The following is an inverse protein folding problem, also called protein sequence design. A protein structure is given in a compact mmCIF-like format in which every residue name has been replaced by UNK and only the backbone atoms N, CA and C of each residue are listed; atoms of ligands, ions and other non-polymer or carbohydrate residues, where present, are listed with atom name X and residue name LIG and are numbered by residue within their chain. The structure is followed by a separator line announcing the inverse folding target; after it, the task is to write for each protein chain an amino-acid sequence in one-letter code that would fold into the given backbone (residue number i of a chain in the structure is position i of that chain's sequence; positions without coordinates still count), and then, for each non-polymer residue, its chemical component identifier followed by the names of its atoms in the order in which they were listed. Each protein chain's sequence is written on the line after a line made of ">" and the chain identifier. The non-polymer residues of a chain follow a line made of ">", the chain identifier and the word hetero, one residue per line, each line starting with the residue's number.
data_IF_542103622485
#
_entry.id   IF_542103622485
#
_cell.length_a   1.000
_cell.length_b   1.000
_cell.length_c   1.000
_cell.angle_alpha   90.00
_cell.angle_beta   90.00
_cell.angle_gamma   90.00
#
_symmetry.space_group_name_H-M   'P 1'
#
loop_
_entity.id
_entity.type
_entity.pdbx_description
1 polymer ?
#
# COMPACT_ATOMS: atom_id res chain seq x y z
N UNK A 1 -24.81 -12.32 52.16
CA UNK A 1 -24.78 -11.41 52.18
C UNK A 1 -23.47 -10.61 51.61
N UNK A 2 -23.21 -10.69 49.96
CA UNK A 2 -21.93 -10.59 49.77
C UNK A 2 -22.31 -9.06 49.34
N UNK A 3 -21.21 -7.94 50.06
CA UNK A 3 -20.99 -6.45 49.28
C UNK A 3 -20.22 -6.53 48.33
N UNK A 4 -20.75 -6.54 46.53
CA UNK A 4 -20.22 -6.02 46.02
C UNK A 4 -19.50 -4.85 46.06
N UNK A 5 -17.87 -4.92 46.06
CA UNK A 5 -17.03 -3.50 45.72
C UNK A 5 -17.12 -2.88 44.55
N UNK A 6 -18.00 -2.13 43.92
CA UNK A 6 -18.09 -1.85 42.28
C UNK A 6 -16.91 -0.87 42.38
N UNK A 7 -15.78 -0.98 42.19
CA UNK A 7 -14.71 0.20 42.20
C UNK A 7 -14.96 0.85 40.79
N UNK A 8 -15.74 2.10 40.93
CA UNK A 8 -15.45 2.74 39.73
C UNK A 8 -14.21 3.58 39.57
N UNK A 9 -13.14 3.09 38.31
CA UNK A 9 -11.88 3.50 38.13
C UNK A 9 -12.35 4.47 36.86
N UNK A 10 -12.88 5.40 36.69
CA UNK A 10 -12.35 6.61 36.10
C UNK A 10 -10.62 6.72 36.09
N UNK A 11 -10.32 6.30 35.41
CA UNK A 11 -8.36 6.41 34.93
C UNK A 11 -8.06 7.71 33.92
N UNK A 12 -8.54 8.94 34.43
CA UNK A 12 -7.83 10.25 33.50
C UNK A 12 -7.44 9.51 32.36
N UNK A 13 -7.84 10.58 31.17
CA UNK A 13 -7.06 10.90 30.06
C UNK A 13 -5.59 11.82 30.31
N UNK A 14 -4.63 11.05 30.44
CA UNK A 14 -3.65 11.74 31.13
C UNK A 14 -2.94 12.39 29.70
N UNK A 15 -2.40 13.91 30.13
CA UNK A 15 -1.90 14.80 29.30
C UNK A 15 -0.63 14.36 28.16
N UNK A 16 -0.20 13.34 27.79
CA UNK A 16 0.49 12.47 27.45
C UNK A 16 0.43 12.14 25.84
N UNK A 17 -0.25 13.01 24.83
CA UNK A 17 0.21 12.90 23.29
C UNK A 17 -0.57 11.62 22.56
N UNK A 18 -0.06 11.38 21.64
CA UNK A 18 -0.22 10.17 20.69
C UNK A 18 0.27 8.88 21.38
N UNK A 19 -0.17 8.73 22.53
CA UNK A 19 -0.34 7.28 23.51
C UNK A 19 -1.42 6.83 23.82
N UNK A 20 -1.68 5.48 23.97
CA UNK A 20 -2.50 5.18 24.46
C UNK A 20 -3.38 4.06 23.09
N UNK A 21 -4.80 3.22 23.64
CA UNK A 21 -4.82 2.00 22.35
C UNK A 21 -5.47 2.49 21.43
N UNK A 22 -6.70 3.73 21.38
CA UNK A 22 -6.99 5.15 20.57
C UNK A 22 -6.49 6.42 21.05
N UNK A 23 -5.63 7.04 20.27
CA UNK A 23 -4.90 8.20 20.34
C UNK A 23 -4.94 9.08 19.36
N UNK A 24 -5.13 10.41 19.56
CA UNK A 24 -5.67 11.77 18.32
C UNK A 24 -5.06 12.80 18.31
N UNK A 25 -3.91 13.51 17.74
CA UNK A 25 -3.96 14.83 17.20
C UNK A 25 -4.15 15.44 16.47
N UNK A 26 -5.16 16.74 16.77
CA UNK A 26 -5.28 17.49 15.80
C UNK A 26 -4.29 18.82 15.91
N UNK A 27 -4.24 19.47 14.54
CA UNK A 27 -3.02 20.44 14.67
C UNK A 27 -3.35 21.66 13.43
N UNK A 28 -3.86 23.09 14.02
CA UNK A 28 -4.26 23.70 13.17
C UNK A 28 -2.94 24.55 13.10
N UNK A 29 -2.78 24.88 11.47
CA UNK A 29 -1.60 25.65 10.91
C UNK A 29 -1.99 26.80 10.21
N UNK A 30 -1.10 27.66 10.37
CA UNK A 30 -1.86 29.16 9.08
C UNK A 30 0.09 29.55 9.14
N UNK A 31 1.05 29.52 8.32
CA UNK A 31 1.87 29.64 7.83
C UNK A 31 2.10 29.97 6.73
N UNK A 32 3.55 31.16 6.58
CA UNK A 32 4.33 31.20 4.88
C UNK A 32 5.54 30.52 5.11
N UNK A 33 5.77 29.99 6.04
CA UNK A 33 7.33 29.27 6.33
C UNK A 33 7.73 28.36 5.60
N UNK A 34 8.42 27.85 4.79
CA UNK A 34 8.99 26.94 5.36
C UNK A 34 10.51 26.66 5.66
N UNK A 35 11.23 25.12 5.53
CA UNK A 35 12.59 25.72 6.24
C UNK A 35 13.48 24.01 5.84
N UNK A 36 14.72 24.25 5.40
CA UNK A 36 15.86 23.25 5.29
C UNK A 36 15.85 22.36 6.42
N UNK A 37 15.83 22.68 8.16
CA UNK A 37 16.09 22.21 9.13
C UNK A 37 15.25 21.21 9.54
N UNK A 38 13.71 21.16 8.65
CA UNK A 38 12.66 20.46 9.33
C UNK A 38 11.71 20.89 10.57
N UNK A 39 11.39 22.43 10.38
CA UNK A 39 10.89 22.92 12.23
C UNK A 39 9.92 21.75 12.11
N UNK A 40 9.58 21.84 13.75
CA UNK A 40 8.49 20.97 14.39
C UNK A 40 7.34 22.04 13.87
N UNK A 41 6.21 21.49 13.59
CA UNK A 41 4.44 22.64 14.19
C UNK A 41 4.28 21.96 15.50
N UNK A 42 4.36 20.45 15.71
CA UNK A 42 3.59 20.16 17.19
C UNK A 42 4.58 18.95 16.71
N UNK A 43 4.68 18.51 18.34
CA UNK A 43 6.36 17.20 18.23
C UNK A 43 5.85 17.25 20.07
N UNK A 44 6.19 15.84 20.18
CA UNK A 44 6.31 15.27 21.64
C UNK A 44 7.60 14.69 21.86
N UNK A 45 8.62 14.87 20.85
CA UNK A 45 9.55 14.47 21.09
C UNK A 45 10.98 15.90 21.33
N UNK A 46 11.81 15.45 20.87
CA UNK A 46 13.04 16.08 21.08
C UNK A 46 13.84 16.52 19.33
N UNK A 47 12.39 16.76 18.67
CA UNK A 47 12.92 16.84 17.01
C UNK A 47 13.95 17.11 17.03
N UNK A 48 14.17 18.50 17.18
CA UNK A 48 15.25 19.73 17.01
C UNK A 48 16.59 19.00 17.25
N UNK A 49 16.66 18.17 18.12
CA UNK A 49 18.31 17.41 18.43
C UNK A 49 19.30 16.65 17.51
N UNK A 50 18.14 16.10 16.60
CA UNK A 50 18.34 15.57 15.63
C UNK A 50 18.71 16.58 14.47
N UNK A 51 19.90 16.06 13.44
CA UNK A 51 20.62 16.46 12.35
C UNK A 51 19.70 16.35 10.59
N UNK A 52 19.46 16.76 10.46
CA UNK A 52 18.86 16.51 8.97
C UNK A 52 19.50 15.79 8.27
N UNK A 53 19.28 14.43 7.80
CA UNK A 53 20.06 13.27 7.00
C UNK A 53 18.80 12.95 5.72
N UNK A 54 19.65 12.61 4.67
CA UNK A 54 18.65 12.27 3.36
C UNK A 54 19.21 10.72 3.59
N UNK A 55 17.70 9.79 3.92
CA UNK A 55 17.21 8.33 3.94
C UNK A 55 17.19 7.39 2.51
N UNK A 56 17.74 8.47 1.88
CA UNK A 56 17.52 8.15 -0.16
C UNK A 56 18.55 6.61 0.19
N UNK A 57 18.22 5.22 0.27
CA UNK A 57 18.60 3.87 -0.15
C UNK A 57 18.42 3.58 -1.66
N UNK A 58 18.30 2.27 -1.31
CA UNK A 58 17.54 1.49 -2.25
C UNK A 58 16.24 1.02 -1.75
N UNK A 59 15.55 1.19 -0.37
CA UNK A 59 15.03 0.96 0.60
C UNK A 59 14.26 1.86 0.83
N UNK A 60 14.43 3.19 1.02
CA UNK A 60 13.84 4.54 1.17
C UNK A 60 14.11 5.49 0.96
N UNK A 61 13.43 6.67 0.65
CA UNK A 61 13.41 7.96 -0.20
C UNK A 61 13.55 8.79 1.00
N UNK A 62 13.90 10.23 0.78
CA UNK A 62 13.88 11.59 0.73
C UNK A 62 14.30 11.54 2.46
N UNK A 63 14.53 12.88 2.49
CA UNK A 63 15.62 13.76 3.98
C UNK A 63 13.99 13.28 5.34
N UNK A 64 14.68 13.69 6.24
CA UNK A 64 14.25 13.54 7.71
C UNK A 64 14.95 13.78 8.42
N UNK A 65 14.80 14.35 10.13
CA UNK A 65 15.43 14.22 11.29
C UNK A 65 15.98 12.95 11.66
N UNK A 66 17.34 12.60 12.08
CA UNK A 66 17.54 11.58 12.89
C UNK A 66 17.24 11.51 14.20
N UNK A 67 16.79 12.21 14.87
CA UNK A 67 15.95 12.13 15.90
C UNK A 67 14.79 11.86 15.68
N UNK A 68 14.27 11.16 14.53
CA UNK A 68 12.30 11.33 14.18
C UNK A 68 12.69 9.19 14.77
N UNK A 69 13.45 8.91 15.06
CA UNK A 69 13.60 7.26 15.44
C UNK A 69 13.40 7.49 17.35
N UNK A 70 13.18 8.38 17.95
CA UNK A 70 12.93 9.01 19.46
C UNK A 70 11.47 8.79 19.59
N UNK A 71 10.34 8.32 20.34
CA UNK A 71 9.86 7.58 20.94
C UNK A 71 8.87 9.29 20.83
N UNK A 72 7.90 9.24 20.01
CA UNK A 72 6.87 10.16 19.92
C UNK A 72 6.66 10.46 18.61
N UNK A 73 5.90 11.58 18.40
CA UNK A 73 5.35 12.11 17.26
C UNK A 73 6.03 13.56 17.04
N UNK A 74 6.37 13.85 15.56
CA UNK A 74 6.29 15.14 15.39
C UNK A 74 5.56 15.57 13.49
N UNK A 75 4.84 16.73 13.89
CA UNK A 75 4.72 17.24 12.54
C UNK A 75 5.32 18.80 12.07
N UNK A 76 6.05 18.23 11.31
CA UNK A 76 6.69 19.69 10.44
C UNK A 76 6.98 20.02 8.99
N UNK A 77 7.48 21.11 8.83
CA UNK A 77 7.56 22.30 7.90
C UNK A 77 8.87 21.00 6.90
N UNK A 78 7.94 20.89 5.56
CA UNK A 78 9.08 20.74 4.51
C UNK A 78 9.99 21.64 3.98
N UNK A 79 10.95 21.91 3.24
CA UNK A 79 11.52 22.76 2.33
C UNK A 79 10.40 22.86 1.07
N UNK A 80 10.01 21.94 0.54
CA UNK A 80 9.18 22.45 -0.08
C UNK A 80 7.63 23.37 0.10
N UNK A 81 7.91 23.66 1.50
CA UNK A 81 6.73 23.74 1.47
C UNK A 81 5.20 23.34 2.14
N UNK A 82 5.59 21.82 1.97
CA UNK A 82 4.36 20.77 2.41
C UNK A 82 4.57 20.61 4.00
N UNK A 83 3.82 19.71 4.68
CA UNK A 83 4.09 19.20 6.18
C UNK A 83 4.56 17.90 5.76
N UNK A 84 4.91 17.18 7.04
CA UNK A 84 5.49 15.84 7.27
C UNK A 84 4.99 15.80 8.33
N UNK A 85 4.91 14.22 8.57
CA UNK A 85 4.68 13.94 9.90
C UNK A 85 5.59 12.18 10.26
N UNK A 86 6.40 12.50 11.54
CA UNK A 86 6.89 11.44 11.72
C UNK A 86 6.97 10.78 12.77
N UNK A 87 6.67 9.74 13.00
CA UNK A 87 6.13 8.32 14.12
C UNK A 87 7.73 7.78 14.59
N UNK A 88 8.04 7.99 15.95
CA UNK A 88 9.05 6.72 16.46
C UNK A 88 8.79 5.91 17.57
N UNK A 89 9.70 4.73 18.06
CA UNK A 89 9.37 4.04 19.14
C UNK A 89 10.24 3.76 19.71
N UNK A 90 11.33 4.57 19.36
CA UNK A 90 12.88 4.11 19.97
C UNK A 90 14.00 3.43 18.89
N UNK A 91 13.14 2.86 17.81
CA UNK A 91 14.11 1.61 17.01
C UNK A 91 13.62 1.81 15.87
N UNK A 92 11.73 1.76 15.62
CA UNK A 92 11.43 2.12 13.91
C UNK A 92 10.79 3.53 13.98
N UNK A 93 10.56 4.02 12.77
CA UNK A 93 10.07 4.72 12.40
C UNK A 93 9.09 5.14 11.33
N UNK A 94 8.12 5.66 11.17
CA UNK A 94 7.44 6.26 9.83
C UNK A 94 7.91 8.14 9.68
N UNK A 95 8.28 7.75 8.24
CA UNK A 95 7.96 9.31 7.55
C UNK A 95 7.37 9.47 6.62
N UNK A 96 6.39 10.24 6.71
CA UNK A 96 5.45 10.76 5.39
C UNK A 96 5.61 12.00 4.70
N UNK A 97 5.66 12.16 4.05
CA UNK A 97 6.57 13.47 2.81
C UNK A 97 5.69 13.58 1.51
N UNK A 98 4.35 14.12 1.68
CA UNK A 98 3.37 14.66 0.88
C UNK A 98 4.43 15.63 0.09
N UNK A 99 3.78 15.95 -1.26
CA UNK A 99 4.42 16.91 -2.27
C UNK A 99 3.50 18.36 -1.71
N UNK A 100 3.80 19.93 -1.98
CA UNK A 100 3.58 20.75 -2.14
C UNK A 100 2.40 21.32 -2.90
N UNK A 101 2.21 20.63 -3.86
CA UNK A 101 1.33 20.70 -5.29
C UNK A 101 -0.14 20.25 -4.77
N UNK A 102 -0.35 19.51 -3.89
CA UNK A 102 -1.64 19.14 -3.31
C UNK A 102 -1.93 19.65 -1.62
N UNK A 103 -0.55 19.08 -1.30
CA UNK A 103 -0.35 19.25 0.65
C UNK A 103 0.47 20.50 0.81
N UNK A 104 0.35 21.72 0.41
CA UNK A 104 0.90 22.98 1.51
C UNK A 104 0.82 23.13 2.80
N UNK A 105 1.44 23.37 3.26
CA UNK A 105 1.04 24.53 4.33
C UNK A 105 1.45 26.21 4.66
N UNK A 106 2.54 26.57 3.83
CA UNK A 106 3.30 27.86 3.85
C UNK A 106 2.27 28.62 2.71
N UNK A 107 0.89 28.44 2.29
CA UNK A 107 0.37 29.48 1.62
C UNK A 107 0.17 30.51 2.15
N UNK A 108 -0.19 30.37 3.78
CA UNK A 108 -0.65 31.68 4.22
C UNK A 108 -1.80 30.97 4.83
N UNK A 109 -2.79 29.89 4.09
CA UNK A 109 -4.34 29.78 4.52
C UNK A 109 -4.21 28.87 5.98
N UNK A 110 -5.43 28.60 6.31
CA UNK A 110 -5.13 27.52 7.60
C UNK A 110 -5.82 26.27 7.10
N UNK A 111 -5.15 25.21 7.75
CA UNK A 111 -5.09 24.11 6.96
C UNK A 111 -4.96 23.19 8.55
N UNK A 112 -5.45 21.51 8.31
CA UNK A 112 -5.61 21.13 9.54
C UNK A 112 -4.72 19.91 9.17
N UNK A 113 -4.11 19.44 9.77
CA UNK A 113 -3.03 18.28 10.52
C UNK A 113 -3.59 17.55 11.12
N UNK A 114 -4.09 15.98 11.03
CA UNK A 114 -4.38 15.15 11.76
C UNK A 114 -3.02 14.18 11.88
N UNK A 115 -3.06 13.08 13.11
CA UNK A 115 -2.74 11.87 12.95
C UNK A 115 -3.88 11.28 13.93
N UNK A 116 -3.77 10.25 13.65
CA UNK A 116 -4.55 9.09 14.82
C UNK A 116 -3.75 7.64 14.63
N UNK A 117 -3.52 7.32 16.09
CA UNK A 117 -2.72 5.94 16.13
C UNK A 117 -4.19 4.72 16.61
N UNK A 118 -4.62 3.66 16.34
CA UNK A 118 -4.79 2.50 16.87
C UNK A 118 -3.98 1.40 16.74
N UNK A 119 -4.13 1.36 18.55
CA UNK A 119 -2.93 0.27 18.76
C UNK A 119 -3.73 -1.33 18.38
N UNK A 120 -5.31 -1.67 18.35
CA UNK A 120 -6.03 -2.59 18.26
C UNK A 120 -5.71 -2.82 16.66
N UNK A 121 -5.64 -2.26 15.99
CA UNK A 121 -5.60 -2.17 14.55
C UNK A 121 -4.34 -2.11 13.50
N UNK A 122 -3.36 -1.65 14.82
CA UNK A 122 -1.85 -1.73 14.55
C UNK A 122 -1.94 -0.72 13.05
N UNK A 123 -2.62 0.75 13.57
CA UNK A 123 -2.68 1.71 12.20
C UNK A 123 -2.09 3.04 12.83
N UNK A 124 -1.65 3.64 11.89
CA UNK A 124 -1.06 5.13 12.11
C UNK A 124 -2.05 5.93 10.79
N UNK A 125 -3.34 6.47 11.11
CA UNK A 125 -3.50 7.33 9.98
C UNK A 125 -3.01 8.91 9.80
N UNK A 126 -3.21 9.42 8.78
CA UNK A 126 -2.98 11.01 8.54
C UNK A 126 -3.81 11.29 7.65
N UNK A 127 -4.53 12.83 8.01
CA UNK A 127 -5.17 13.34 7.36
C UNK A 127 -5.01 15.10 6.91
N UNK A 128 -5.13 15.75 5.84
CA UNK A 128 -4.89 16.34 5.50
C UNK A 128 -6.09 17.61 5.43
N UNK A 129 -6.87 18.68 6.13
CA UNK A 129 -7.87 18.76 5.44
C UNK A 129 -9.35 18.38 5.90
N UNK A 130 -9.34 17.67 6.97
CA UNK A 130 -10.33 16.50 6.83
C UNK A 130 -10.50 15.53 6.12
N UNK A 131 -9.42 15.17 4.93
CA UNK A 131 -9.49 13.96 4.02
C UNK A 131 -8.09 13.32 4.84
N UNK A 132 -8.80 11.80 4.48
CA UNK A 132 -7.27 11.00 5.07
C UNK A 132 -6.65 10.81 3.40
N UNK A 133 -5.39 11.21 4.17
CA UNK A 133 -4.33 11.31 2.79
C UNK A 133 -3.43 9.60 3.11
N UNK A 134 -3.21 9.15 4.09
CA UNK A 134 -2.13 8.25 4.48
C UNK A 134 -2.64 7.09 5.49
N UNK A 135 -2.24 6.11 5.30
CA UNK A 135 -2.28 5.02 6.57
C UNK A 135 -1.08 4.15 6.29
N UNK A 136 -0.70 4.01 7.79
CA UNK A 136 0.55 3.29 7.86
C UNK A 136 0.78 1.80 8.97
N UNK A 137 1.38 1.13 8.24
CA UNK A 137 1.15 -0.19 9.51
C UNK A 137 1.91 0.35 10.57
N UNK A 138 1.50 -0.09 11.55
CA UNK A 138 2.56 0.03 12.71
C UNK A 138 2.59 -1.41 13.72
N UNK A 139 2.13 -2.24 12.52
CA UNK A 139 2.64 -3.77 12.60
C UNK A 139 3.85 -4.12 13.18
N UNK A 140 4.50 -4.43 14.11
CA UNK A 140 6.13 -4.56 15.13
C UNK A 140 6.51 -3.01 15.05
N UNK A 141 5.77 -2.33 15.79
CA UNK A 141 6.43 -0.86 16.46
C UNK A 141 5.98 -1.10 17.75
N UNK A 142 7.30 -0.76 18.69
CA UNK A 142 6.72 -1.29 20.02
C UNK A 142 5.93 0.36 20.58
N UNK A 143 6.51 0.67 21.82
CA UNK A 143 5.35 2.03 22.52
C UNK A 143 6.27 3.05 22.02
N UNK A 144 5.45 4.30 21.68
CA UNK A 144 5.26 5.14 20.84
C UNK A 144 5.27 6.31 22.04
N UNK A 145 5.02 5.58 23.37
CA UNK A 145 5.43 6.98 24.24
C UNK A 145 6.48 7.63 24.66
N UNK A 146 6.33 9.21 24.31
CA UNK A 146 7.27 10.02 24.43
C UNK A 146 8.05 10.06 26.29
N UNK A 147 6.60 9.95 27.23
CA UNK A 147 6.72 10.44 28.10
C UNK A 147 6.84 11.94 28.36
N UNK A 148 6.42 12.89 27.40
CA UNK A 148 6.93 13.85 27.10
C UNK A 148 5.40 14.94 27.14
N UNK A 149 5.65 16.29 27.11
CA UNK A 149 4.36 17.25 26.67
C UNK A 149 4.58 17.56 25.29
N UNK A 150 3.50 17.56 24.33
CA UNK A 150 3.52 18.36 23.51
C UNK A 150 3.39 19.68 23.19
N UNK A 151 4.66 19.92 22.75
CA UNK A 151 5.18 21.75 22.38
C UNK A 151 4.88 22.13 20.73
N UNK A 152 4.15 23.25 20.70
CA UNK A 152 3.91 23.83 19.90
C UNK A 152 4.88 24.55 19.31
N UNK A 153 5.26 24.87 17.84
CA UNK A 153 6.43 25.46 17.25
C UNK A 153 5.40 26.63 16.63
N UNK A 154 6.19 27.23 15.24
CA UNK A 154 5.49 28.87 14.50
C UNK A 154 4.39 28.23 13.86
N UNK A 155 3.46 29.22 13.89
CA UNK A 155 2.52 29.34 12.48
C UNK A 155 0.77 27.76 13.13
N UNK A 156 1.43 27.34 14.19
CA UNK A 156 0.39 26.84 15.10
C UNK A 156 -0.64 27.19 15.51
N UNK A 157 -1.77 27.75 15.34
CA UNK A 157 -3.42 28.58 15.47
C UNK A 157 -3.76 27.64 16.73
N UNK A 158 -4.14 26.67 16.49
CA UNK A 158 -5.08 25.50 17.75
C UNK A 158 -4.47 23.91 17.48
N UNK A 159 -4.21 23.19 18.69
CA UNK A 159 -4.09 22.06 18.74
C UNK A 159 -5.26 21.19 20.17
N UNK A 160 -5.95 19.96 19.19
CA UNK A 160 -6.47 19.63 20.27
C UNK A 160 -6.04 17.64 20.12
N UNK A 161 -7.08 17.28 21.05
CA UNK A 161 -6.29 15.75 21.72
C UNK A 161 -7.63 15.19 22.02
N UNK A 162 -7.89 13.86 21.40
CA UNK A 162 -9.30 13.21 21.43
C UNK A 162 -8.59 11.73 21.54
N UNK A 163 -9.55 11.09 22.26
CA UNK A 163 -9.88 9.53 22.16
C UNK A 163 -9.83 8.23 20.92
N UNK A 164 -10.43 9.21 20.09
CA UNK A 164 -10.88 8.37 18.64
C UNK A 164 -11.15 9.43 17.54
N UNK A 165 -10.91 9.12 16.27
CA UNK A 165 -11.45 9.96 15.40
C UNK A 165 -12.05 8.97 14.52
N UNK A 166 -12.80 8.41 13.89
CA UNK A 166 -13.24 8.08 12.47
C UNK A 166 -12.82 8.76 11.13
N UNK A 167 -12.70 8.59 9.96
CA UNK A 167 -12.61 9.24 8.87
C UNK A 167 -13.93 10.62 8.84
N UNK A 168 -14.78 9.98 9.33
CA UNK A 168 -16.16 10.83 8.92
C UNK A 168 -16.33 11.76 10.24
N UNK A 169 -15.58 11.83 11.30
CA UNK A 169 -15.48 12.80 12.56
C UNK A 169 -14.27 13.58 12.57
N UNK A 170 -12.88 12.91 11.94
CA UNK A 170 -12.08 14.41 11.13
C UNK A 170 -12.58 15.23 9.99
N UNK A 171 -13.35 14.48 9.43
CA UNK A 171 -14.30 15.58 8.07
C UNK A 171 -15.25 16.22 8.91
N UNK A 172 -15.80 16.09 9.74
CA UNK A 172 -16.90 16.86 10.42
C UNK A 172 -16.33 17.65 11.23
N UNK A 173 -15.09 17.60 11.71
CA UNK A 173 -14.00 18.64 12.27
C UNK A 173 -13.77 19.92 11.48
N UNK A 174 -13.59 19.42 10.65
CA UNK A 174 -12.73 19.94 9.40
C UNK A 174 -14.42 20.79 8.71
N UNK A 175 -15.30 20.55 8.38
CA UNK A 175 -16.51 20.95 8.02
C UNK A 175 -17.41 22.15 9.29
N UNK A 176 -17.24 21.87 10.52
CA UNK A 176 -17.78 22.51 11.71
C UNK A 176 -16.55 24.10 11.44
N UNK A 177 -15.38 24.31 11.40
CA UNK A 177 -14.57 25.58 11.65
C UNK A 177 -14.20 26.09 10.37
N UNK A 178 -14.44 25.32 8.82
CA UNK A 178 -14.28 26.01 7.70
C UNK A 178 -15.76 26.35 6.77
N UNK A 179 -16.39 25.62 7.20
CA UNK A 179 -17.69 25.56 6.39
C UNK A 179 -17.79 24.58 5.37
N UNK A 180 -16.10 23.99 4.93
CA UNK A 180 -16.18 23.39 3.87
C UNK A 180 -16.49 21.56 4.01
N UNK A 181 -16.57 21.13 3.18
CA UNK A 181 -17.19 19.84 2.80
C UNK A 181 -16.17 18.81 2.61
N UNK A 182 -15.77 18.06 3.22
CA UNK A 182 -14.73 16.65 2.68
C UNK A 182 -14.97 15.63 1.67
N UNK A 183 -14.31 15.61 0.56
CA UNK A 183 -15.16 14.44 -0.44
C UNK A 183 -15.18 13.32 0.44
N UNK A 184 -16.40 12.40 -0.04
CA UNK A 184 -16.08 11.16 0.98
C UNK A 184 -15.02 10.10 -0.23
N UNK A 185 -15.00 10.19 -1.01
CA UNK A 185 -14.52 9.44 -2.47
C UNK A 185 -15.11 8.43 -2.13
N UNK A 186 -16.34 7.85 -2.13
CA UNK A 186 -17.39 6.88 -2.45
C UNK A 186 -18.14 7.87 -4.19
N UNK A 187 -18.45 6.76 -4.93
CA UNK A 187 -19.01 6.73 -5.64
C UNK A 187 -20.31 7.12 -5.34
N UNK A 188 -21.24 8.29 -6.22
CA UNK A 188 -22.63 8.15 -5.86
C UNK A 188 -23.59 7.65 -6.11
N UNK A 189 -23.31 6.51 -7.08
CA UNK A 189 -24.07 5.18 -7.78
C UNK A 189 -22.59 4.15 -7.50
N UNK A 190 -24.09 2.40 -7.67
CA UNK A 190 -23.17 1.06 -8.01
C UNK A 190 -21.53 1.13 -8.99
N UNK A 191 -21.00 0.94 -8.71
CA UNK A 191 -19.49 0.89 -9.32
C UNK A 191 -19.68 -0.31 -10.11
N UNK A 192 -19.96 -0.78 -11.83
CA UNK A 192 -20.35 -1.83 -12.33
C UNK A 192 -18.64 -2.04 -12.85
N UNK A 193 -17.82 -1.64 -12.41
CA UNK A 193 -16.61 -1.74 -12.92
C UNK A 193 -15.39 -1.45 -12.15
N UNK A 194 -14.10 -2.01 -12.01
CA UNK A 194 -13.15 -1.25 -10.87
C UNK A 194 -11.86 -1.53 -11.78
N UNK A 195 -11.05 -1.14 -12.47
CA UNK A 195 -9.49 -1.13 -12.67
C UNK A 195 -8.63 -1.50 -12.02
N UNK A 196 -8.16 -2.42 -11.95
CA UNK A 196 -6.94 -2.93 -10.67
C UNK A 196 -5.31 -2.73 -11.67
N UNK A 197 -4.65 -2.67 -10.71
CA UNK A 197 -3.07 -2.42 -11.57
C UNK A 197 -2.15 -3.35 -10.38
N UNK A 198 -1.57 -4.28 -10.93
CA UNK A 198 -0.69 -4.74 -10.15
C UNK A 198 1.18 -4.71 -10.45
N UNK A 199 2.06 -3.82 -9.54
CA UNK A 199 3.26 -3.56 -10.54
C UNK A 199 4.10 -3.32 -9.40
N UNK A 200 5.35 -4.04 -9.97
CA UNK A 200 6.24 -4.12 -8.75
C UNK A 200 7.35 -2.70 -9.66
N UNK A 201 7.46 -1.76 -9.09
CA UNK A 201 8.56 -0.76 -9.41
C UNK A 201 9.53 -0.30 -9.43
N UNK A 202 10.14 -1.34 -8.73
CA UNK A 202 11.91 -1.71 -9.26
C UNK A 202 12.65 -0.64 -8.37
N UNK A 203 13.30 -0.89 -7.07
CA UNK A 203 13.82 -0.12 -6.42
C UNK A 203 13.31 1.44 -6.16
N UNK A 204 11.83 1.57 -6.02
CA UNK A 204 10.58 2.64 -5.74
C UNK A 204 10.30 3.33 -6.94
N UNK A 205 10.85 2.81 -8.19
CA UNK A 205 10.91 3.53 -9.71
C UNK A 205 11.73 4.54 -9.50
N UNK A 206 13.06 4.31 -8.89
CA UNK A 206 14.24 5.41 -9.03
C UNK A 206 15.16 5.10 -9.63
N UNK A 207 15.10 4.22 -10.58
CA UNK A 207 16.35 3.76 -11.80
C UNK A 207 16.81 4.37 -12.28
N UNK A 208 15.93 5.47 -13.05
CA UNK A 208 15.91 6.98 -13.54
C UNK A 208 16.15 7.66 -12.95
N UNK A 209 16.45 8.12 -12.12
CA UNK A 209 16.49 8.95 -11.14
C UNK A 209 15.67 9.00 -9.67
N UNK A 210 15.42 9.71 -8.90
CA UNK A 210 14.54 10.20 -7.71
C UNK A 210 13.41 10.80 -7.55
N UNK A 211 13.63 11.44 -8.73
CA UNK A 211 12.89 12.64 -8.93
C UNK A 211 11.86 11.76 -9.94
N UNK A 212 12.78 12.16 -11.58
CA UNK A 212 12.25 11.45 -13.03
C UNK A 212 11.86 10.02 -12.77
N UNK A 213 12.38 9.40 -11.88
CA UNK A 213 11.69 7.98 -12.38
C UNK A 213 10.35 7.99 -11.80
N UNK A 214 10.35 8.17 -10.28
CA UNK A 214 9.15 8.60 -9.52
C UNK A 214 7.81 9.34 -10.57
N UNK A 215 8.16 10.52 -11.09
CA UNK A 215 7.24 11.26 -12.48
C UNK A 215 6.64 10.11 -13.57
N UNK A 216 7.93 9.51 -14.22
CA UNK A 216 7.91 8.07 -15.08
C UNK A 216 6.79 7.14 -14.55
N UNK A 217 6.84 6.76 -12.98
CA UNK A 217 6.03 6.19 -12.21
C UNK A 217 4.79 6.18 -12.39
N UNK A 218 4.46 7.61 -12.28
CA UNK A 218 3.02 8.15 -12.23
C UNK A 218 2.49 8.55 -13.17
N UNK A 219 3.27 8.78 -14.55
CA UNK A 219 2.83 9.14 -15.83
C UNK A 219 2.22 7.33 -16.33
N UNK A 220 2.82 6.77 -16.19
CA UNK A 220 2.32 5.31 -16.02
C UNK A 220 1.40 4.45 -15.71
N UNK A 221 1.17 4.71 -14.21
CA UNK A 221 0.00 4.79 -13.99
C UNK A 221 -1.50 5.41 -14.29
N UNK A 222 -1.28 6.27 -14.59
CA UNK A 222 -2.12 7.63 -15.13
C UNK A 222 -2.36 7.23 -16.47
N UNK A 223 -1.35 6.70 -16.67
CA UNK A 223 -1.79 6.13 -18.16
C UNK A 223 -2.61 4.65 -18.38
N UNK A 224 -2.38 4.20 -17.51
CA UNK A 224 -3.25 2.99 -16.97
C UNK A 224 -4.79 3.17 -16.45
N UNK A 225 -5.24 4.35 -16.39
CA UNK A 225 -6.68 4.99 -15.76
C UNK A 225 -7.29 3.85 -14.38
N UNK A 226 -6.43 3.28 -13.47
CA UNK A 226 -6.09 2.02 -12.50
C UNK A 226 -6.93 2.93 -11.43
N UNK A 227 -7.91 2.05 -10.85
CA UNK A 227 -8.81 2.76 -9.74
C UNK A 227 -8.14 1.99 -8.36
N UNK A 228 -7.45 1.24 -8.18
CA UNK A 228 -6.63 -0.06 -7.29
C UNK A 228 -5.27 -0.25 -7.89
N UNK A 229 -4.25 -0.18 -7.11
CA UNK A 229 -3.27 -0.28 -7.79
C UNK A 229 -2.17 -1.31 -6.06
N UNK A 230 -1.89 -2.15 -6.64
CA UNK A 230 -1.53 -3.44 -5.44
C UNK A 230 0.05 -2.82 -6.31
N UNK A 231 0.97 -2.70 -4.90
CA UNK A 231 2.18 -1.78 -5.49
C UNK A 231 3.43 -2.75 -4.96
N UNK A 232 4.65 -3.08 -4.96
CA UNK A 232 6.07 -3.63 -4.69
C UNK A 232 6.86 -2.71 -5.15
N UNK A 233 7.92 -2.93 -4.13
CA UNK A 233 9.35 -2.31 -4.10
C UNK A 233 9.26 -1.08 -3.85
N UNK A 234 8.06 -0.54 -3.26
CA UNK A 234 7.64 0.79 -3.43
C UNK A 234 8.95 1.44 -2.29
N UNK A 235 9.85 0.94 -1.30
CA UNK A 235 11.23 1.77 -0.50
C UNK A 235 10.80 3.47 -0.56
N UNK A 236 9.95 3.78 0.05
CA UNK A 236 9.68 4.87 0.27
C UNK A 236 8.77 5.88 -0.72
N UNK A 237 8.69 5.80 -1.63
CA UNK A 237 8.24 6.22 -2.85
C UNK A 237 6.57 6.47 -2.85
N UNK A 238 5.83 5.52 -2.50
CA UNK A 238 4.59 5.64 -2.49
C UNK A 238 4.36 6.39 -2.20
N UNK A 239 4.48 7.75 -1.13
CA UNK A 239 3.36 8.52 -0.44
C UNK A 239 3.37 9.68 -1.54
N UNK A 240 4.68 9.77 -2.56
CA UNK A 240 5.01 10.94 -3.46
C UNK A 240 4.21 10.32 -4.73
N UNK A 241 3.99 9.10 -5.02
CA UNK A 241 3.52 8.48 -6.04
C UNK A 241 1.71 8.68 -5.90
N UNK A 242 1.03 8.82 -4.42
CA UNK A 242 -0.33 8.39 -4.01
C UNK A 242 -0.50 9.59 -4.12
N UNK A 243 0.25 11.06 -3.66
CA UNK A 243 -0.64 11.77 -3.38
C UNK A 243 -0.54 12.74 -4.69
N UNK A 244 0.52 12.75 -5.73
CA UNK A 244 0.36 13.06 -7.27
C UNK A 244 -0.17 12.16 -8.03
N UNK A 245 -1.20 11.55 -7.42
CA UNK A 245 -2.40 10.66 -8.24
C UNK A 245 -3.75 11.14 -7.28
N UNK A 246 -3.47 11.34 -6.08
CA UNK A 246 -4.91 12.02 -5.61
C UNK A 246 -5.57 11.15 -4.77
N UNK A 247 -4.40 10.03 -4.47
CA UNK A 247 -5.19 8.50 -4.59
C UNK A 247 -5.36 8.62 -2.42
N UNK A 248 -6.23 7.77 -2.06
CA UNK A 248 -5.81 7.47 -0.58
C UNK A 248 -4.38 6.00 -0.87
N UNK A 249 -3.86 6.15 0.48
CA UNK A 249 -2.51 5.54 0.36
C UNK A 249 -2.48 4.18 2.11
N UNK A 250 -2.42 3.50 1.38
CA UNK A 250 -1.81 2.26 2.57
C UNK A 250 -0.31 2.02 2.43
N UNK A 251 0.55 1.96 3.18
CA UNK A 251 1.61 1.64 3.37
C UNK A 251 1.70 0.43 4.21
N UNK A 252 2.19 -1.07 3.78
CA UNK A 252 2.01 -2.13 4.70
C UNK A 252 3.28 -2.48 5.40
N UNK A 253 4.40 -2.05 4.72
CA UNK A 253 6.13 -2.25 4.66
C UNK A 253 6.68 -1.55 3.88
N UNK A 254 7.43 -1.46 4.34
CA UNK A 254 8.84 -0.75 3.41
C UNK A 254 8.67 -1.05 1.76
N UNK A 255 8.24 -2.48 1.46
CA UNK A 255 8.00 -3.06 0.19
C UNK A 255 6.62 -3.04 -0.24
N UNK A 256 5.60 -2.95 0.09
CA UNK A 256 4.25 -3.52 -0.39
C UNK A 256 3.24 -2.02 0.17
N UNK A 257 2.73 -1.29 -0.63
CA UNK A 257 1.36 -0.24 -0.51
C UNK A 257 0.32 -0.80 -1.29
N UNK A 258 -0.53 -0.22 -1.13
CA UNK A 258 -1.80 -0.65 -2.14
C UNK A 258 -2.13 1.14 -2.06
N UNK A 259 -2.72 1.43 -2.75
CA UNK A 259 -3.57 2.97 -3.63
C UNK A 259 -4.45 2.74 -4.15
N UNK A 260 -5.62 3.43 -3.87
CA UNK A 260 -7.09 3.56 -4.51
C UNK A 260 -7.52 4.69 -4.58
N UNK A 261 -7.94 5.14 -5.74
CA UNK A 261 -9.18 6.33 -5.81
C UNK A 261 -10.52 6.19 -4.79
N UNK A 262 -10.69 5.67 -4.60
CA UNK A 262 -11.90 5.39 -3.57
C UNK A 262 -11.53 4.92 -1.61
N UNK A 263 -12.32 5.10 -0.61
CA UNK A 263 -11.57 4.75 0.41
C UNK A 263 -11.15 3.95 1.00
N UNK A 264 -10.11 3.66 1.83
CA UNK A 264 -9.65 2.51 2.56
C UNK A 264 -9.78 1.97 3.75
N UNK A 265 -11.09 1.27 3.74
CA UNK A 265 -11.82 0.98 5.02
C UNK A 265 -11.59 -0.09 6.28
N UNK A 266 -10.44 -1.12 6.01
CA UNK A 266 -9.91 -1.71 7.17
C UNK A 266 -8.67 -2.56 6.42
N UNK A 267 -7.47 -2.93 7.38
CA UNK A 267 -6.39 -2.74 6.59
C UNK A 267 -5.84 -4.07 7.11
N UNK A 268 -5.53 -4.99 6.35
CA UNK A 268 -5.19 -6.37 6.72
C UNK A 268 -3.53 -6.94 6.90
N UNK A 269 -3.57 -7.02 8.59
CA UNK A 269 -1.71 -7.16 8.60
C UNK A 269 -1.46 -8.69 8.58
N UNK A 270 -1.61 -9.78 7.16
CA UNK A 270 -2.06 -10.72 6.98
C UNK A 270 0.12 -11.50 6.74
N UNK A 271 -0.01 -12.58 7.31
CA UNK A 271 1.39 -13.05 6.66
C UNK A 271 2.63 -12.03 7.21
N UNK A 272 3.60 -12.10 6.68
CA UNK A 272 5.08 -11.70 7.07
C UNK A 272 4.83 -9.94 6.39
N UNK A 273 5.01 -8.95 6.79
CA UNK A 273 5.17 -7.67 6.67
C UNK A 273 5.55 -7.09 5.21
N UNK A 274 6.55 -7.90 5.08
CA UNK A 274 7.22 -8.15 3.42
C UNK A 274 6.46 -8.26 2.40
N UNK A 275 5.93 -9.75 2.70
CA UNK A 275 5.52 -10.52 1.43
C UNK A 275 4.07 -10.40 1.12
N UNK A 276 2.99 -10.28 1.96
CA UNK A 276 1.73 -10.28 1.58
C UNK A 276 0.94 -9.37 2.83
N UNK A 277 -0.37 -8.87 2.51
CA UNK A 277 -1.26 -7.86 3.14
C UNK A 277 -2.10 -6.73 2.15
N UNK A 278 -3.39 -6.20 2.83
CA UNK A 278 -4.25 -6.04 2.06
C UNK A 278 -4.74 -4.73 3.04
N UNK A 279 -5.91 -4.69 2.18
CA UNK A 279 -7.18 -3.35 2.16
C UNK A 279 -8.20 -3.73 1.87
N UNK A 280 -9.70 -3.30 3.03
CA UNK A 280 -10.77 -3.78 2.00
C UNK A 280 -10.99 -1.93 1.31
N UNK A 281 -11.53 -1.69 0.10
CA UNK A 281 -11.85 -0.63 -0.41
C UNK A 281 -13.11 -0.54 -0.63
N UNK A 282 -14.07 0.26 -0.53
CA UNK A 282 -15.62 0.71 -0.51
C UNK A 282 -15.61 1.56 -1.86
N UNK A 283 -15.76 0.94 -2.91
CA UNK A 283 -16.53 1.81 -3.67
C UNK A 283 -17.71 2.47 -3.83
N UNK A 284 -18.91 2.21 -3.42
CA UNK A 284 -20.00 3.20 -3.21
C UNK A 284 -20.51 2.80 -1.85
N UNK A 285 -21.31 3.09 -1.27
CA UNK A 285 -22.28 3.10 -0.09
C UNK A 285 -22.48 1.19 0.25
N UNK A 286 -21.87 0.48 1.11
CA UNK A 286 -22.07 -0.53 0.89
C UNK A 286 -21.31 -1.69 0.28
N UNK A 287 -20.66 -1.49 -1.11
CA UNK A 287 -19.70 -2.10 -2.28
C UNK A 287 -18.48 -2.45 -1.49
N UNK A 288 -17.82 -3.29 -1.21
CA UNK A 288 -16.90 -3.40 -0.81
C UNK A 288 -16.07 -4.70 -1.33
N UNK A 289 -14.82 -4.58 -1.70
CA UNK A 289 -13.79 -5.29 -2.32
C UNK A 289 -12.74 -5.42 -1.49
N UNK A 290 -12.07 -6.67 -1.14
CA UNK A 290 -10.67 -6.87 -0.32
C UNK A 290 -9.52 -7.10 -1.49
N UNK A 291 -8.71 -5.87 -1.07
CA UNK A 291 -7.28 -5.89 -2.46
C UNK A 291 -5.85 -6.72 -1.40
N UNK A 292 -5.44 -7.27 -1.71
CA UNK A 292 -3.91 -7.72 -1.38
C UNK A 292 -2.99 -7.50 -2.17
N UNK A 293 -2.24 -6.77 -1.98
CA UNK A 293 -0.31 -6.75 -2.14
C UNK A 293 0.14 -8.18 -1.99
N UNK A 294 0.80 -8.23 -2.78
CA UNK A 294 1.70 -10.11 -3.13
C UNK A 294 3.12 -10.07 -3.74
N UNK A 295 4.27 -10.03 -2.80
CA UNK A 295 5.36 -10.63 -3.04
C UNK A 295 6.45 -11.37 -2.56
N UNK A 296 6.15 -12.29 -3.09
CA UNK A 296 7.00 -13.84 -2.40
C UNK A 296 8.27 -13.89 -3.06
N UNK A 297 9.24 -14.61 -2.86
CA UNK A 297 10.26 -14.90 -2.92
C UNK A 297 10.72 -14.97 -4.22
N UNK A 298 12.06 -14.26 -4.51
CA UNK A 298 12.55 -13.91 -5.94
C UNK A 298 13.29 -15.61 -6.19
N UNK A 299 14.18 -16.00 -5.21
CA UNK A 299 14.77 -17.32 -5.22
C UNK A 299 13.69 -18.54 -5.22
N UNK A 300 14.63 -19.47 -6.29
CA UNK A 300 16.02 -19.82 -6.66
C UNK A 300 15.70 -18.89 -7.69
N UNK A 301 16.75 -18.84 -8.58
CA UNK A 301 16.60 -17.74 -10.30
C UNK A 301 15.91 -19.37 -11.05
N UNK A 302 15.02 -18.86 -11.80
CA UNK A 302 14.32 -19.29 -12.84
C UNK A 302 15.15 -19.33 -14.16
N UNK A 303 15.89 -17.65 -14.62
CA UNK A 303 16.26 -17.56 -15.67
C UNK A 303 17.85 -18.48 -15.34
N UNK A 304 18.22 -18.63 -14.13
CA UNK A 304 19.67 -19.32 -13.64
C UNK A 304 19.70 -20.69 -13.88
N UNK A 305 18.64 -21.41 -13.46
CA UNK A 305 18.02 -23.10 -13.55
C UNK A 305 18.05 -23.07 -15.50
N UNK A 306 17.21 -22.65 -16.05
CA UNK A 306 17.27 -22.79 -17.66
C UNK A 306 18.22 -22.57 -18.36
N UNK A 307 19.38 -22.05 -17.16
CA UNK A 307 20.52 -21.95 -18.35
C UNK A 307 21.69 -23.38 -18.05
N UNK A 308 20.87 -24.32 -17.14
CA UNK A 308 21.69 -25.57 -17.21
C UNK A 308 20.67 -26.31 -17.98
N UNK A 309 21.74 -27.42 -18.57
CA UNK A 309 21.63 -28.11 -19.39
C UNK A 309 20.77 -29.66 -19.30
N UNK A 310 20.80 -29.88 -17.66
CA UNK A 310 20.08 -31.15 -16.65
C UNK A 310 18.60 -30.88 -16.29
N UNK A 311 18.24 -28.99 -16.94
CA UNK A 311 17.09 -29.04 -16.00
C UNK A 311 15.70 -30.14 -16.33
N UNK A 312 15.11 -29.59 -15.58
CA UNK A 312 13.75 -30.69 -15.97
C UNK A 312 12.47 -30.01 -15.35
N UNK A 313 11.31 -29.97 -15.67
CA UNK A 313 10.04 -29.96 -15.59
C UNK A 313 9.82 -30.01 -13.82
N UNK A 314 10.11 -31.72 -13.17
CA UNK A 314 10.43 -31.65 -11.78
C UNK A 314 11.42 -30.84 -11.12
N UNK A 315 12.54 -30.76 -11.37
CA UNK A 315 13.64 -29.87 -11.01
C UNK A 315 13.15 -28.48 -10.43
N UNK A 316 12.71 -27.90 -11.57
CA UNK A 316 12.05 -26.85 -11.70
C UNK A 316 10.90 -26.36 -10.46
N UNK A 317 9.81 -27.16 -10.81
CA UNK A 317 9.07 -27.32 -9.32
C UNK A 317 9.20 -27.89 -8.28
N UNK A 318 10.00 -28.82 -8.12
CA UNK A 318 10.78 -28.81 -6.78
C UNK A 318 11.35 -27.74 -5.95
N UNK A 319 12.04 -27.30 -7.08
CA UNK A 319 13.06 -25.36 -6.53
C UNK A 319 12.20 -24.90 -5.85
N UNK A 320 10.90 -24.38 -6.91
CA UNK A 320 10.21 -23.28 -6.69
C UNK A 320 9.27 -23.93 -5.51
N UNK A 321 8.81 -25.15 -4.88
CA UNK A 321 8.26 -25.39 -4.16
C UNK A 321 8.86 -25.11 -2.47
N UNK A 322 9.96 -25.63 -2.38
CA UNK A 322 10.86 -25.32 -1.32
C UNK A 322 10.74 -23.96 -1.28
N UNK A 323 10.56 -22.94 -1.34
CA UNK A 323 10.22 -21.40 -1.41
C UNK A 323 9.12 -21.01 -1.65
N UNK A 324 9.06 -20.49 -2.82
CA UNK A 324 7.50 -20.18 -3.42
C UNK A 324 6.44 -20.47 -3.19
N UNK A 325 6.55 -21.79 -3.20
CA UNK A 325 5.29 -22.95 -3.43
C UNK A 325 4.62 -23.31 -1.41
N UNK A 326 6.14 -22.72 -0.51
CA UNK A 326 6.10 -22.94 1.29
C UNK A 326 5.69 -21.41 1.55
N UNK A 327 5.52 -20.36 0.62
CA UNK A 327 5.26 -19.21 0.87
C UNK A 327 3.47 -19.16 0.76
N UNK A 328 3.20 -19.64 -0.67
CA UNK A 328 1.86 -19.05 -1.01
C UNK A 328 0.75 -20.22 0.03
N UNK A 329 1.62 -21.08 0.16
CA UNK A 329 0.67 -22.00 1.16
C UNK A 329 -0.14 -21.66 2.49
N UNK A 330 0.69 -20.73 3.07
CA UNK A 330 1.19 -20.09 4.28
C UNK A 330 0.14 -19.02 3.97
N UNK A 331 0.55 -17.93 3.08
CA UNK A 331 -0.59 -16.58 2.56
C UNK A 331 -1.95 -17.41 2.17
N UNK A 332 -1.95 -18.19 1.31
CA UNK A 332 -3.54 -19.19 1.28
C UNK A 332 -4.29 -18.85 2.59
N UNK A 333 -3.11 -20.10 3.71
CA UNK A 333 -3.88 -20.07 5.24
C UNK A 333 -4.42 -19.24 5.94
N UNK A 334 -3.75 -17.98 5.79
CA UNK A 334 -3.52 -16.84 6.40
C UNK A 334 -5.00 -15.61 5.47
N UNK A 335 -4.87 -16.17 4.53
CA UNK A 335 -5.97 -15.81 3.57
C UNK A 335 -7.47 -16.35 3.95
N UNK A 336 -7.60 -17.80 4.57
CA UNK A 336 -8.63 -18.55 4.57
C UNK A 336 -9.69 -17.76 5.28
N UNK A 337 -9.82 -17.50 6.35
CA UNK A 337 -10.57 -16.60 7.21
C UNK A 337 -11.29 -15.59 6.34
N UNK A 338 -10.47 -14.94 5.66
CA UNK A 338 -11.57 -13.57 4.69
C UNK A 338 -11.88 -13.92 3.07
N UNK A 339 -11.87 -14.83 3.20
CA UNK A 339 -12.61 -15.51 1.35
C UNK A 339 -13.23 -16.30 2.06
N UNK A 340 -13.94 -16.77 2.60
CA UNK A 340 -15.03 -17.65 3.27
C UNK A 340 -16.25 -16.52 2.74
N UNK A 341 -16.25 -15.69 2.35
CA UNK A 341 -17.70 -14.47 2.39
C UNK A 341 -17.46 -13.75 1.25
N UNK A 342 -16.14 -14.76 0.37
CA UNK A 342 -15.96 -13.98 -1.06
C UNK A 342 -17.08 -14.14 -1.39
N UNK A 343 -18.10 -14.21 -1.95
CA UNK A 343 -19.18 -14.06 -2.33
C UNK A 343 -19.96 -12.66 -2.16
N UNK A 344 -19.58 -12.40 -1.05
CA UNK A 344 -20.53 -11.14 -0.01
C UNK A 344 -19.50 -9.64 -0.04
N UNK A 345 -18.17 -10.24 -0.16
CA UNK A 345 -17.18 -9.31 -0.25
C UNK A 345 -16.09 -9.73 -1.10
N UNK A 346 -15.90 -9.72 -2.18
CA UNK A 346 -14.86 -10.37 -3.21
C UNK A 346 -13.69 -10.07 -2.74
N UNK A 347 -12.52 -10.90 -3.24
CA UNK A 347 -10.86 -10.88 -3.02
C UNK A 347 -9.91 -10.72 -4.08
N UNK A 348 -9.71 -9.83 -4.16
CA UNK A 348 -8.32 -9.88 -5.28
C UNK A 348 -6.70 -9.48 -4.39
N UNK A 349 -6.29 -10.80 -5.16
CA UNK A 349 -4.83 -11.03 -5.04
C UNK A 349 -3.84 -10.55 -5.90
N UNK A 350 -3.00 -9.23 -5.83
CA UNK A 350 -2.18 -8.77 -7.28
C UNK A 350 -0.71 -8.63 -6.41
N UNK A 351 -0.60 -8.34 -7.45
CA UNK A 351 1.34 -8.24 -7.20
C UNK A 351 2.62 -9.09 -7.69
N UNK A 352 3.27 -9.93 -7.65
CA UNK A 352 4.61 -9.85 -7.91
C UNK A 352 4.62 -11.68 -7.36
N UNK A 353 4.54 -12.44 -7.98
CA UNK A 353 4.55 -13.58 -7.28
C UNK A 353 6.14 -14.79 -7.76
N UNK A 354 6.88 -14.04 -8.55
CA UNK A 354 8.35 -14.51 -8.66
C UNK A 354 8.53 -15.88 -9.38
N UNK A 355 7.36 -16.41 -9.67
CA UNK A 355 6.38 -17.83 -9.84
C UNK A 355 6.18 -17.84 -11.55
N UNK A 356 6.50 -18.94 -12.34
CA UNK A 356 5.03 -18.73 -13.41
C UNK A 356 3.90 -19.21 -13.39
N UNK A 357 3.34 -19.58 -14.21
CA UNK A 357 1.67 -20.03 -14.63
C UNK A 357 2.03 -21.51 -15.15
N UNK A 358 1.66 -22.40 -14.43
CA UNK A 358 0.87 -23.47 -15.07
C UNK A 358 0.30 -23.64 -16.25
N UNK A 359 -0.87 -22.59 -16.72
CA UNK A 359 -1.20 -22.22 -17.27
C UNK A 359 -0.74 -21.68 -18.55
N UNK A 360 0.72 -20.69 -18.50
CA UNK A 360 1.62 -20.51 -19.52
C UNK A 360 2.62 -21.59 -19.73
N UNK A 361 2.95 -22.54 -18.71
CA UNK A 361 3.89 -23.72 -19.47
C UNK A 361 3.07 -25.10 -19.72
N UNK A 362 2.37 -25.27 -20.96
CA UNK A 362 1.62 -26.18 -21.11
C UNK A 362 2.01 -26.50 -22.30
N UNK A 363 1.38 -27.83 -22.52
CA UNK A 363 1.49 -28.43 -23.74
C UNK A 363 2.02 -27.52 -24.71
N UNK A 364 0.78 -26.90 -25.50
CA UNK A 364 0.99 -25.94 -26.95
C UNK A 364 1.79 -24.80 -26.27
N UNK A 365 2.70 -24.56 -25.30
CA UNK A 365 4.11 -23.45 -25.21
C UNK A 365 4.69 -24.13 -24.84
N UNK A 366 5.06 -24.89 -24.69
CA UNK A 366 6.76 -25.99 -24.16
C UNK A 366 7.82 -25.72 -25.20
N UNK A 367 7.71 -26.08 -26.91
CA UNK A 367 8.57 -24.99 -27.38
C UNK A 367 9.40 -24.02 -27.38
N UNK A 368 8.75 -23.25 -26.39
CA UNK A 368 9.09 -21.55 -25.96
C UNK A 368 9.57 -22.11 -24.56
N UNK A 369 9.72 -22.97 -23.93
CA UNK A 369 10.25 -23.60 -22.48
C UNK A 369 11.37 -24.85 -22.66
N UNK A 370 11.78 -24.64 -23.60
CA UNK A 370 12.93 -25.96 -23.90
C UNK A 370 12.36 -27.35 -24.02
N UNK A 371 10.84 -27.44 -24.30
CA UNK A 371 9.85 -28.59 -24.29
C UNK A 371 9.37 -29.03 -22.99
N UNK A 372 9.49 -28.05 -21.95
CA UNK A 372 8.79 -28.33 -20.69
C UNK A 372 8.24 -28.00 -20.28
N UNK A 373 6.78 -28.79 -19.66
CA UNK A 373 5.72 -28.63 -19.04
C UNK A 373 5.65 -28.63 -17.62
N UNK A 374 5.19 -27.42 -17.38
CA UNK A 374 5.45 -27.27 -15.71
C UNK A 374 4.22 -26.65 -15.02
N UNK A 375 4.21 -27.95 -14.44
CA UNK A 375 2.88 -27.70 -13.08
C UNK A 375 3.54 -26.82 -11.86
N UNK A 376 3.54 -25.49 -11.73
CA UNK A 376 4.07 -24.62 -11.31
C UNK A 376 3.34 -24.17 -10.02
N UNK A 377 4.22 -24.69 -8.50
CA UNK A 377 3.31 -24.75 -7.44
C UNK A 377 2.29 -23.82 -7.14
N UNK A 378 3.26 -22.98 -7.35
CA UNK A 378 2.32 -21.33 -6.89
C UNK A 378 0.89 -21.38 -7.47
N UNK A 379 0.99 -20.75 -9.09
CA UNK A 379 -0.33 -21.03 -9.49
C UNK A 379 -1.13 -21.72 -9.50
N UNK A 380 -0.74 -23.26 -9.69
CA UNK A 380 -1.03 -24.68 -9.26
C UNK A 380 -2.26 -24.01 -8.04
N UNK A 381 -1.53 -23.63 -6.49
CA UNK A 381 -1.75 -23.43 -5.57
C UNK A 381 -3.37 -22.65 -5.45
N UNK A 382 -2.93 -21.38 -6.24
CA UNK A 382 -3.78 -20.60 -6.62
C UNK A 382 -5.15 -20.69 -6.91
N UNK A 383 -5.21 -21.61 -8.25
CA UNK A 383 -5.91 -22.53 -9.20
C UNK A 383 -6.95 -23.22 -8.23
N UNK A 384 -6.04 -23.78 -7.39
CA UNK A 384 -6.76 -25.00 -6.18
C UNK A 384 -7.24 -24.43 -5.01
N UNK A 385 -6.97 -23.55 -4.87
CA UNK A 385 -7.56 -22.36 -4.07
C UNK A 385 -8.85 -21.93 -4.40
N UNK A 386 -9.51 -21.60 -5.51
CA UNK A 386 -10.26 -21.09 -6.00
C UNK A 386 -10.39 -19.78 -6.82
N UNK A 387 -9.01 -19.18 -6.56
CA UNK A 387 -8.89 -17.93 -7.73
C UNK A 387 -8.40 -17.88 -8.82
N UNK A 388 -9.18 -17.26 -9.59
CA UNK A 388 -9.08 -17.45 -10.90
C UNK A 388 -8.23 -16.14 -11.64
N UNK A 389 -7.01 -16.73 -12.07
CA UNK A 389 -5.98 -16.04 -13.24
C UNK A 389 -7.00 -15.09 -14.06
N UNK A 390 -6.97 -13.53 -13.43
CA UNK A 390 -7.91 -12.87 -14.81
C UNK A 390 -7.47 -12.56 -15.70
N UNK A 391 -6.12 -12.37 -15.98
CA UNK A 391 -5.16 -12.33 -17.23
C UNK A 391 -5.88 -13.54 -18.24
N UNK A 392 -5.34 -15.03 -17.91
CA UNK A 392 -5.86 -15.97 -18.23
C UNK A 392 -7.09 -16.20 -18.59
N UNK A 393 -8.31 -15.72 -17.57
CA UNK A 393 -9.38 -15.47 -18.12
C UNK A 393 -9.75 -14.69 -19.54
N UNK A 394 -9.01 -13.60 -19.53
CA UNK A 394 -9.60 -12.59 -20.51
C UNK A 394 -8.71 -13.13 -22.15
N UNK A 395 -7.44 -14.03 -21.62
CA UNK A 395 -6.65 -14.10 -22.73
C UNK A 395 -6.39 -15.85 -22.59
N UNK A 396 -6.94 -16.51 -23.03
CA UNK A 396 -6.77 -18.12 -22.35
C UNK A 396 -6.01 -18.63 -22.99
N UNK A 397 -5.80 -18.19 -24.49
CA UNK A 397 -4.35 -18.90 -25.11
C UNK A 397 -3.05 -18.06 -25.02
N UNK A 398 -2.37 -18.79 -24.06
CA UNK A 398 -0.54 -18.35 -23.85
C UNK A 398 -0.22 -18.21 -24.83
N UNK A 399 -0.36 -19.02 -26.03
CA UNK A 399 0.53 -19.30 -27.30
C UNK A 399 0.35 -17.93 -28.01
N UNK A 400 -0.92 -17.10 -28.04
CA UNK A 400 -1.25 -15.80 -28.90
C UNK A 400 -0.84 -14.64 -28.02
N UNK A 401 -0.84 -14.99 -26.24
CA UNK A 401 -0.81 -13.66 -25.30
C UNK A 401 0.24 -14.24 -24.49
N UNK A 402 1.72 -14.04 -24.47
CA UNK A 402 2.52 -14.35 -23.75
C UNK A 402 2.76 -13.56 -22.38
N UNK A 403 2.32 -12.33 -22.22
CA UNK A 403 2.44 -11.63 -20.96
C UNK A 403 4.04 -11.98 -20.47
N UNK A 404 4.93 -11.56 -21.18
CA UNK A 404 6.17 -11.76 -20.53
C UNK A 404 6.14 -10.24 -19.43
N UNK A 405 5.85 -10.42 -18.34
CA UNK A 405 5.99 -9.23 -17.07
C UNK A 405 7.97 -9.12 -16.77
N UNK A 406 8.12 -10.20 -16.68
CA UNK A 406 10.04 -10.04 -16.62
C UNK A 406 10.64 -10.18 -17.57
N UNK A 407 11.45 -9.76 -18.31
CA UNK A 407 11.24 -8.17 -17.48
C UNK A 407 11.68 -7.45 -18.98
N UNK A 408 10.85 -6.00 -19.20
CA UNK A 408 11.39 -5.07 -20.19
C UNK A 408 12.05 -4.28 -20.01
N UNK A 409 13.13 -4.17 -18.94
CA UNK A 409 14.43 -3.96 -18.95
C UNK A 409 15.52 -4.62 -19.16
N UNK A 410 15.73 -5.73 -18.94
CA UNK A 410 16.43 -6.92 -19.42
C UNK A 410 16.13 -8.19 -20.41
N UNK A 411 15.98 -7.65 -21.50
CA UNK A 411 15.19 -8.56 -22.56
C UNK A 411 16.00 -9.84 -22.85
N UNK A 412 17.65 -9.88 -22.33
CA UNK A 412 18.64 -10.79 -22.68
C UNK A 412 17.78 -11.74 -21.54
N UNK A 413 17.53 -11.24 -20.36
CA UNK A 413 16.99 -12.50 -19.54
C UNK A 413 15.89 -13.27 -19.74
N UNK A 414 15.51 -14.90 -19.14
CA UNK A 414 14.61 -15.22 -19.55
C UNK A 414 13.22 -14.76 -19.38
N UNK A 415 12.31 -14.53 -20.17
CA UNK A 415 11.55 -14.09 -20.29
C UNK A 415 10.31 -14.44 -19.84
N UNK A 416 9.07 -14.16 -19.14
CA UNK A 416 8.09 -14.75 -18.21
C UNK A 416 7.32 -14.10 -17.86
N UNK A 417 6.01 -14.63 -17.49
CA UNK A 417 5.20 -13.92 -16.73
C UNK A 417 5.18 -14.39 -15.34
N UNK A 418 5.26 -13.46 -14.76
CA UNK A 418 5.20 -13.82 -12.64
C UNK A 418 4.60 -13.03 -12.59
N UNK A 419 3.97 -11.40 -12.21
CA UNK A 419 3.00 -10.58 -11.73
C UNK A 419 1.61 -11.45 -12.46
N UNK A 420 0.96 -11.12 -11.38
CA UNK A 420 -0.51 -11.39 -11.60
C UNK A 420 -1.63 -10.54 -10.96
N UNK A 421 -2.73 -10.87 -11.45
CA UNK A 421 -4.27 -10.21 -10.34
C UNK A 421 -5.04 -11.43 -10.53
N UNK A 422 -5.19 -11.92 -9.29
CA UNK A 422 -6.30 -13.25 -8.90
C UNK A 422 -7.21 -12.52 -8.20
N UNK A 423 -8.75 -13.13 -8.66
CA UNK A 423 -9.63 -12.46 -7.74
C UNK A 423 -10.78 -13.90 -7.82
N UNK A 424 -11.73 -13.69 -6.43
CA UNK A 424 -12.39 -14.70 -5.90
C UNK A 424 -13.55 -13.80 -5.46
N UNK A 425 -14.73 -14.88 -5.33
CA UNK A 425 -15.98 -14.04 -5.47
C UNK A 425 -16.94 -14.04 -6.78
N UNK A 426 -18.16 -14.56 -6.56
CA UNK A 426 -18.96 -14.89 -7.76
C UNK A 426 -19.42 -13.41 -8.41
N UNK A 427 -19.22 -12.23 -7.39
CA UNK A 427 -19.34 -10.68 -8.34
C UNK A 427 -18.41 -10.12 -8.94
N UNK A 428 -17.15 -10.88 -9.29
CA UNK A 428 -15.68 -10.54 -9.59
C UNK A 428 -15.78 -10.87 -11.11
N UNK A 429 -15.52 -10.47 -12.28
CA UNK A 429 -15.47 -11.01 -13.88
C UNK A 429 -14.75 -10.19 -14.04
N UNK A 430 -13.49 -10.85 -15.06
CA UNK A 430 -11.94 -10.44 -15.77
C UNK A 430 -13.35 -9.78 -16.96
N UNK A 431 -13.10 -8.67 -17.34
CA UNK A 431 -13.61 -7.74 -18.93
C UNK A 431 -12.40 -7.35 -19.67
N UNK A 432 -11.52 -7.05 -19.21
CA UNK A 432 -9.98 -6.69 -20.15
C UNK A 432 -9.18 -7.08 -19.36
N UNK A 433 -7.86 -7.55 -20.35
CA UNK A 433 -5.89 -7.24 -19.71
C UNK A 433 -5.46 -6.72 -20.32
N UNK A 434 -4.26 -6.46 -19.75
CA UNK A 434 -3.30 -5.41 -20.63
C UNK A 434 -2.27 -5.73 -19.93
N UNK A 435 -0.66 -5.58 -20.59
CA UNK A 435 0.17 -5.58 -19.59
C UNK A 435 0.80 -4.09 -20.08
N UNK A 436 1.25 -3.19 -19.68
CA UNK A 436 2.20 -2.11 -19.53
C UNK A 436 3.88 -2.27 -19.60
N UNK A 437 4.47 -2.13 -20.60
CA UNK A 437 6.05 -2.44 -20.67
C UNK A 437 6.43 -0.99 -21.79
N UNK A 438 6.23 -0.56 -21.44
CA UNK A 438 6.65 1.10 -22.01
C UNK A 438 6.22 2.18 -21.86
N UNK A 439 6.73 3.27 -22.20
CA UNK A 439 6.82 4.45 -21.89
C UNK A 439 7.51 5.69 -22.85
N UNK A 440 7.36 6.80 -23.11
CA UNK A 440 7.72 7.90 -24.50
C UNK A 440 8.66 7.73 -23.75
N UNK A 441 9.72 7.41 -23.15
CA UNK A 441 10.93 7.81 -22.87
C UNK A 441 11.75 6.36 -23.00
N UNK A 442 11.42 5.69 -21.55
CA UNK A 442 11.67 4.62 -21.42
C UNK A 442 10.83 3.59 -19.94
N UNK A 443 10.32 2.32 -20.09
CA UNK A 443 9.76 2.24 -19.19
C UNK A 443 10.72 2.44 -17.50
N UNK A 444 9.79 2.64 -16.36
CA UNK A 444 10.66 2.84 -15.57
C UNK A 444 11.29 1.55 -14.95
N UNK A 445 10.32 0.74 -14.58
CA UNK A 445 10.52 -0.87 -13.79
C UNK A 445 10.81 -1.63 -14.48
N UNK A 446 11.95 -2.64 -14.13
CA UNK A 446 12.05 -3.74 -14.95
C UNK A 446 10.74 -5.32 -14.64
N UNK A 447 9.75 -4.89 -14.16
CA UNK A 447 8.40 -5.39 -13.77
C UNK A 447 7.59 -4.86 -15.42
N UNK A 448 6.98 -5.31 -16.38
CA UNK A 448 5.57 -4.75 -16.69
C UNK A 448 4.69 -4.56 -15.77
N UNK A 449 3.92 -3.61 -15.71
CA UNK A 449 2.78 -3.64 -15.41
C UNK A 449 1.40 -4.30 -15.39
N UNK A 450 0.50 -5.00 -14.79
CA UNK A 450 -0.64 -5.91 -15.11
C UNK A 450 -1.72 -5.05 -15.07
N UNK A 451 -2.61 -4.48 -16.12
CA UNK A 451 -3.97 -3.90 -15.36
C UNK A 451 -5.06 -4.91 -16.01
N UNK A 452 -6.06 -5.08 -15.31
CA UNK A 452 -7.59 -5.55 -15.24
C UNK A 452 -8.48 -4.90 -15.25
N UNK A 453 -9.17 -4.89 -16.12
CA UNK A 453 -10.73 -4.59 -15.50
C UNK A 453 -11.20 -5.60 -15.30
N UNK A 454 -12.53 -5.34 -14.06
CA UNK A 454 -12.73 -6.42 -13.49
C UNK A 454 -14.47 -5.62 -13.33
N UNK A 455 -15.29 -6.39 -14.21
CA UNK A 455 -16.94 -6.02 -13.38
C UNK A 455 -16.72 -6.84 -12.58
N UNK A 456 -17.78 -5.87 -11.58
CA UNK A 456 -18.08 -5.70 -10.26
C UNK A 456 -19.65 -6.22 -10.71
N UNK A 457 -20.58 -7.02 -10.37
CA UNK A 457 -21.79 -7.54 -10.41
C UNK A 457 -22.28 -7.08 -9.13
N UNK A 458 -23.88 -6.70 -9.11
CA UNK A 458 -24.44 -6.94 -7.12
C UNK A 458 -24.80 -7.63 -6.93
N UNK A 459 -24.49 -8.58 -6.00
CA UNK A 459 -24.68 -9.96 -5.32
C UNK A 459 -26.54 -9.72 -4.82
N UNK A 460 -27.15 -9.82 -5.94
CA UNK A 460 -28.69 -10.08 -5.50
C UNK A 460 -28.78 -11.42 -4.46
N UNK A 461 -29.12 -11.96 -3.27
CA UNK A 461 -29.21 -13.01 -2.70
C UNK A 461 -30.11 -13.63 -3.97
N UNK A 462 -29.88 -14.67 -4.57
CA UNK A 462 -30.80 -15.52 -5.16
C UNK A 462 -32.01 -15.53 -4.18
N UNK A 463 -33.44 -15.62 -4.47
CA UNK A 463 -34.89 -15.79 -3.89
C UNK A 463 -34.69 -17.25 -3.80
#
# INVERSE_FOLDING_TARGET
>A
MGRLFISCLCALASAQGLCGQQAYVECWVRTKCSGAGFPALLTNKDWSSGKVHDYTTHHAYGSSRTSGKLRGYAFALQPNGSWTFNLGDGKSRIDYRPTATRQPVNDGKQHMLVASLDATRKECRLYYDGQNVAIYSTAGFGDTASGTATKKGDGVTAVQRKVASSDEAVALAWREKTGQVVRNGLAATHVDTVRVLAWNIWHGGRRDGNEVGIQKTVEAIKDSAADVICMQETYGSGPAIADALGYYFYLRSTNLSLMSRYPIRETFDLYQSFRFGGAAVELSTGQRIKFFSLWINHLPSIGAQMKADDTTADSLAAADDKTRGREIRGILQALAPHTKTADATPVVVAGDFNSPSHLDWAEGTADRHKGLVVSWPVSTAMARAGYADTFRAVHPDPAKVVARTWSPRFTASYQMRIDYIYCKGRSLRAKAGRMLDNHAQRWPSDHAAVVVELAVATTQPRK
#
